data_IF_351193194229
#
_entry.id   IF_351193194229
#
_cell.length_a   1.000
_cell.length_b   1.000
_cell.length_c   1.000
_cell.angle_alpha   90.00
_cell.angle_beta   90.00
_cell.angle_gamma   90.00
#
_symmetry.space_group_name_H-M   'P 1'
#
loop_
_entity.id
_entity.type
_entity.pdbx_description
1 polymer ?
#
# COMPACT_ATOMS: atom_id res chain seq x y z
N UNK A 1 -8.70 3.52 24.02
CA UNK A 1 -9.28 3.41 22.86
C UNK A 1 -8.51 3.02 21.46
N UNK A 2 -7.97 2.09 21.57
CA UNK A 2 -6.73 1.72 20.29
C UNK A 2 -7.12 0.69 19.55
N UNK A 3 -8.25 -0.20 19.29
CA UNK A 3 -8.42 -1.23 18.90
C UNK A 3 -9.03 -1.35 17.88
N UNK A 4 -10.05 0.11 17.05
CA UNK A 4 -10.28 0.22 15.59
C UNK A 4 -9.22 -0.03 14.55
N UNK A 5 -8.05 0.73 15.31
CA UNK A 5 -7.09 1.09 13.83
C UNK A 5 -6.58 -0.47 13.55
N UNK A 6 -6.31 -1.32 14.12
CA UNK A 6 -5.88 -2.96 13.72
C UNK A 6 -6.35 -3.46 12.81
N UNK A 7 -8.32 -3.42 13.01
CA UNK A 7 -8.81 -4.08 12.39
C UNK A 7 -8.98 -3.42 10.83
N UNK A 8 -9.04 -2.43 11.23
CA UNK A 8 -9.01 -1.77 9.82
C UNK A 8 -8.25 -1.35 8.85
N UNK A 9 -7.23 -1.39 9.63
CA UNK A 9 -5.58 -1.77 8.58
C UNK A 9 -5.55 -3.54 8.23
N UNK A 10 -6.07 -4.66 8.99
CA UNK A 10 -6.04 -5.64 8.32
C UNK A 10 -7.42 -5.96 7.14
N UNK A 11 -8.44 -5.34 7.23
CA UNK A 11 -9.22 -5.27 6.41
C UNK A 11 -9.07 -4.83 4.89
N UNK A 12 -8.11 -3.41 5.05
CA UNK A 12 -7.67 -2.88 3.97
C UNK A 12 -6.39 -3.96 3.19
N UNK A 13 -5.55 -4.21 4.66
CA UNK A 13 -4.96 -5.19 3.63
C UNK A 13 -5.58 -6.68 3.04
N UNK A 14 -6.71 -6.84 3.21
CA UNK A 14 -7.11 -8.07 2.52
C UNK A 14 -7.48 -7.56 1.18
N UNK A 15 -7.83 -6.26 0.82
CA UNK A 15 -7.96 -5.54 -0.18
C UNK A 15 -6.45 -5.43 -1.22
N UNK A 16 -5.69 -5.76 -0.82
CA UNK A 16 -4.33 -6.21 -1.61
C UNK A 16 -3.94 -7.13 -1.41
N UNK A 17 -3.05 -8.00 -2.59
CA UNK A 17 -2.55 -9.35 -2.51
C UNK A 17 -1.19 -9.13 -3.43
N UNK A 18 -0.06 -9.44 -2.72
CA UNK A 18 1.32 -9.73 -2.87
C UNK A 18 1.27 -9.73 -4.56
N UNK A 19 2.02 -8.72 -5.11
CA UNK A 19 2.19 -8.90 -6.45
C UNK A 19 1.19 -7.82 -7.31
N UNK A 20 0.29 -7.67 -6.20
CA UNK A 20 -0.88 -6.49 -7.25
C UNK A 20 -0.15 -5.48 -7.29
N UNK A 21 -0.87 -4.59 -8.42
CA UNK A 21 -0.80 -3.20 -8.73
C UNK A 21 -1.09 -2.54 -7.66
N UNK A 22 -0.92 -1.41 -7.14
CA UNK A 22 -0.80 -0.36 -6.43
C UNK A 22 -0.58 0.81 -7.02
N UNK A 23 -1.24 2.39 -5.82
CA UNK A 23 -0.63 3.42 -6.37
C UNK A 23 -0.33 4.10 -5.20
N UNK A 24 0.34 5.15 -4.23
CA UNK A 24 0.36 5.62 -3.84
C UNK A 24 1.32 7.71 -4.00
N UNK A 25 0.48 8.79 -3.21
CA UNK A 25 1.31 9.88 -3.25
C UNK A 25 2.16 9.72 -2.62
N UNK A 26 3.02 10.23 -3.64
CA UNK A 26 4.58 10.84 -2.73
C UNK A 26 4.45 12.06 -1.97
N UNK A 27 5.59 12.43 -1.49
CA UNK A 27 5.50 13.86 -0.09
C UNK A 27 5.47 14.91 -1.64
N UNK A 28 5.84 15.02 -2.76
CA UNK A 28 6.05 15.56 -3.77
C UNK A 28 4.43 16.29 -4.42
N UNK A 29 3.26 15.05 -3.88
CA UNK A 29 1.66 15.36 -4.91
C UNK A 29 1.99 14.52 -5.87
N UNK A 30 2.79 13.74 -6.36
CA UNK A 30 2.88 12.78 -7.87
C UNK A 30 2.48 11.62 -7.50
N UNK A 31 1.90 10.78 -7.94
CA UNK A 31 1.16 9.46 -8.13
C UNK A 31 2.70 8.41 -8.48
N UNK A 32 2.54 7.50 -7.43
CA UNK A 32 3.44 6.66 -8.12
C UNK A 32 2.54 5.22 -8.50
N UNK A 33 3.27 4.90 -9.29
CA UNK A 33 2.78 3.45 -9.52
C UNK A 33 3.90 2.42 -8.91
N UNK A 34 3.14 1.46 -8.36
CA UNK A 34 4.14 0.58 -7.77
C UNK A 34 3.48 -1.30 -7.72
N UNK A 35 4.18 -2.08 -7.14
CA UNK A 35 3.93 -3.32 -7.19
C UNK A 35 3.88 -3.67 -5.39
N UNK A 36 2.84 -3.99 -5.10
CA UNK A 36 2.74 -4.70 -3.29
C UNK A 36 3.54 -5.71 -3.32
N UNK A 37 4.76 -5.67 -2.49
CA UNK A 37 5.83 -6.81 -2.19
C UNK A 37 5.79 -7.43 -0.97
N UNK A 38 5.37 -6.69 -0.25
CA UNK A 38 5.16 -7.12 1.09
C UNK A 38 4.45 -6.29 1.90
N UNK A 39 3.59 -7.37 3.00
CA UNK A 39 2.77 -6.74 4.33
C UNK A 39 3.68 -6.81 5.69
N UNK A 40 3.81 -5.55 6.17
CA UNK A 40 4.11 -4.92 7.67
C UNK A 40 3.29 -4.89 8.59
N UNK A 41 3.29 -5.23 9.79
CA UNK A 41 2.21 -5.01 11.15
C UNK A 41 1.83 -3.15 10.99
N UNK A 42 2.11 -2.44 10.80
CA UNK A 42 1.65 -1.01 10.02
C UNK A 42 1.69 -0.37 8.78
N UNK A 43 2.21 -1.39 7.54
CA UNK A 43 2.72 -0.76 6.39
C UNK A 43 2.60 -1.78 5.26
N UNK A 44 2.95 -1.37 4.17
CA UNK A 44 3.12 -1.77 3.10
C UNK A 44 4.06 -1.99 2.32
N UNK A 45 5.33 -2.83 2.24
CA UNK A 45 6.29 -2.31 1.12
C UNK A 45 6.16 -2.68 -0.43
N UNK A 46 6.12 -1.62 -1.20
CA UNK A 46 6.07 -1.65 -2.82
C UNK A 46 7.04 -1.44 -3.29
N UNK A 47 6.87 -2.00 -4.70
CA UNK A 47 8.34 -2.09 -5.07
C UNK A 47 8.20 -1.30 -6.86
N UNK A 48 8.46 0.03 -6.54
CA UNK A 48 7.98 1.10 -8.25
C UNK A 48 8.75 0.42 -9.34
N UNK A 49 8.50 1.01 -10.97
CA UNK A 49 8.93 0.38 -11.39
C UNK A 49 10.41 0.52 -12.24
N UNK A 50 10.65 1.78 -11.36
CA UNK A 50 12.35 1.84 -11.48
C UNK A 50 13.00 0.92 -10.27
N UNK A 51 12.36 -0.02 -9.99
CA UNK A 51 12.97 -0.58 -8.91
C UNK A 51 13.30 -0.53 -7.40
N UNK A 52 12.67 0.76 -7.02
CA UNK A 52 13.28 1.41 -5.76
C UNK A 52 12.20 1.04 -5.17
N UNK A 53 12.23 0.77 -3.63
CA UNK A 53 11.54 0.08 -2.55
C UNK A 53 10.82 1.01 -1.97
N UNK A 54 9.64 1.26 -1.42
CA UNK A 54 9.24 1.93 -0.92
C UNK A 54 8.55 1.53 1.22
N UNK A 55 8.11 1.85 1.77
CA UNK A 55 7.42 1.60 2.59
C UNK A 55 6.32 2.64 2.82
N UNK A 56 5.01 1.77 3.08
CA UNK A 56 3.74 2.93 2.37
C UNK A 56 2.61 2.67 3.61
N UNK A 57 2.40 3.65 4.50
CA UNK A 57 0.94 3.62 5.49
C UNK A 57 0.08 2.40 4.64
N UNK A 58 -0.30 1.79 4.90
CA UNK A 58 -1.38 1.34 4.00
C UNK A 58 -3.16 1.81 3.58
N UNK A 59 -3.33 3.17 4.99
CA UNK A 59 -4.31 3.97 4.19
C UNK A 59 -3.57 5.07 3.13
N UNK A 60 -2.96 4.97 3.04
CA UNK A 60 -2.01 5.92 1.68
C UNK A 60 -1.75 5.01 0.72
N UNK A 61 -1.69 3.84 1.01
CA UNK A 61 -1.62 3.08 -1.02
C UNK A 61 -3.55 2.94 -1.46
N UNK A 62 -3.50 2.83 -2.78
CA UNK A 62 -4.83 2.55 -3.16
C UNK A 62 -4.46 1.39 -4.49
N UNK A 63 -5.54 0.31 -4.76
CA UNK A 63 -5.16 -0.36 -5.25
C UNK A 63 -5.57 -0.17 -6.55
N UNK A 64 -5.01 -0.52 -7.53
CA UNK A 64 -4.89 -0.06 -8.65
C UNK A 64 -6.21 -0.83 -9.72
N UNK A 65 -7.48 -0.34 -9.33
CA UNK A 65 -8.47 -1.49 -9.69
C UNK A 65 -9.01 -0.65 -11.31
N UNK A 66 -8.22 -0.98 -12.20
CA UNK A 66 -8.59 -1.35 -13.41
C UNK A 66 -10.05 -2.27 -13.38
N UNK A 67 -10.88 -1.76 -13.17
CA UNK A 67 -12.55 -3.09 -13.96
C UNK A 67 -11.96 -3.66 -14.82
#
# INVERSE_FOLDING_TARGET
MEHLDELEVQAKRQEFILGSPAQFVDDKGTIQLCVVVKFNKKSVSVSTANGERWNIPAERLQPLANA
#
